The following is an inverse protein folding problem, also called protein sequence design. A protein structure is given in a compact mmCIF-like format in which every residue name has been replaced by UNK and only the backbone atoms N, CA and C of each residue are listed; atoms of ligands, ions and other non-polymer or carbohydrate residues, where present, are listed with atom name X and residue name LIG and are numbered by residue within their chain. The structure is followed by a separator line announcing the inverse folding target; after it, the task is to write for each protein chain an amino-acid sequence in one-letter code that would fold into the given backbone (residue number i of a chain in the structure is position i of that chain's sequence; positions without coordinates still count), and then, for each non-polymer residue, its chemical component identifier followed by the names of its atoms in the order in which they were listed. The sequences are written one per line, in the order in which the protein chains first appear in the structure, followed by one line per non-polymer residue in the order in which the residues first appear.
data_IF_737409196582
#
_entry.id   IF_737409196582
#
_cell.length_a   1.000
_cell.length_b   1.000
_cell.length_c   1.000
_cell.angle_alpha   90.00
_cell.angle_beta   90.00
_cell.angle_gamma   90.00
#
_symmetry.space_group_name_H-M   'P 1'
#
loop_
_entity.id
_entity.type
_entity.pdbx_description
1 polymer ?
#
# COMPACT_ATOMS: atom_id res chain seq x y z
N UNK A 1 -1.61 3.68 9.34
CA UNK A 1 -0.69 2.40 10.07
C UNK A 1 -1.41 1.32 9.70
N UNK A 2 -1.03 0.58 8.25
CA UNK A 2 -1.81 -0.69 7.63
C UNK A 2 -0.78 -1.08 6.38
N UNK A 3 -0.56 -2.38 6.55
CA UNK A 3 0.45 -3.16 5.48
C UNK A 3 -0.57 -2.95 3.96
N UNK A 4 -1.52 -3.13 4.23
CA UNK A 4 -1.76 -2.89 2.62
C UNK A 4 -2.16 -1.74 2.17
N UNK A 5 -1.65 -1.29 2.92
CA UNK A 5 -2.06 0.22 2.38
C UNK A 5 -1.04 0.52 1.09
N UNK A 6 -1.95 1.93 0.31
CA UNK A 6 -1.49 1.94 -1.04
C UNK A 6 -0.53 3.20 -0.67
N UNK A 7 1.09 3.05 -0.38
CA UNK A 7 1.78 3.48 -0.24
C UNK A 7 2.50 3.94 -1.85
N UNK A 8 2.19 3.17 -2.10
CA UNK A 8 2.62 3.72 -3.67
C UNK A 8 1.50 3.87 -4.54
N UNK A 9 1.50 5.35 -5.17
CA UNK A 9 0.43 5.51 -6.70
C UNK A 9 1.25 5.55 -7.56
N UNK A 10 1.20 4.21 -8.39
CA UNK A 10 1.63 4.13 -9.75
C UNK A 10 0.55 4.98 -11.09
N UNK A 11 0.53 5.86 -11.28
CA UNK A 11 -0.67 6.75 -12.55
C UNK A 11 0.47 7.19 -13.56
N UNK A 12 -0.70 7.04 -14.48
CA UNK A 12 -0.43 7.31 -15.95
C UNK A 12 -0.03 8.74 -16.27
N UNK A 13 0.86 9.02 -16.66
CA UNK A 13 1.35 10.87 -16.74
C UNK A 13 0.35 11.79 -17.26
N UNK A 14 -0.92 11.24 -18.02
CA UNK A 14 -1.88 11.90 -18.44
C UNK A 14 -2.78 12.84 -17.60
N UNK A 15 -2.78 11.53 -16.45
CA UNK A 15 -3.94 12.30 -15.74
C UNK A 15 -3.41 12.26 -14.09
N UNK A 16 -2.19 12.23 -13.89
CA UNK A 16 -1.39 12.41 -12.74
C UNK A 16 -1.49 13.71 -11.93
N UNK A 17 -1.29 15.06 -12.97
CA UNK A 17 -1.67 16.10 -11.65
C UNK A 17 -2.93 16.44 -11.63
N UNK A 18 -3.81 15.94 -12.54
CA UNK A 18 -5.57 16.11 -11.99
C UNK A 18 -5.55 15.70 -10.55
N UNK A 19 -5.25 14.55 -10.93
CA UNK A 19 -5.47 13.37 -9.75
C UNK A 19 -4.39 14.02 -8.49
N UNK A 20 -3.48 14.44 -8.31
CA UNK A 20 -2.78 14.58 -7.34
C UNK A 20 -3.62 15.86 -6.67
N UNK A 21 -3.83 17.29 -7.75
CA UNK A 21 -4.66 17.97 -7.09
C UNK A 21 -6.31 18.09 -6.53
N UNK A 22 -6.58 16.37 -7.18
CA UNK A 22 -8.14 16.31 -6.74
C UNK A 22 -7.35 16.07 -4.92
N UNK A 23 -6.62 14.94 -4.77
CA UNK A 23 -6.05 14.27 -3.30
C UNK A 23 -5.66 15.63 -2.33
N UNK A 24 -5.12 16.57 -3.29
CA UNK A 24 -4.53 17.26 -2.48
C UNK A 24 -5.80 18.79 -1.14
N UNK A 25 -7.17 18.17 -2.33
CA UNK A 25 -7.81 18.90 -1.75
C UNK A 25 -8.63 18.23 -0.77
N UNK A 26 -8.92 16.76 -1.10
CA UNK A 26 -9.55 16.29 0.35
C UNK A 26 -8.39 15.89 1.53
N UNK A 27 -7.34 16.13 1.53
CA UNK A 27 -6.24 16.28 2.40
C UNK A 27 -6.85 17.46 3.42
N UNK A 28 -6.90 18.67 2.51
CA UNK A 28 -6.86 19.41 3.29
C UNK A 28 -7.75 19.82 4.52
N UNK A 29 -8.77 18.39 4.80
CA UNK A 29 -9.59 18.51 5.80
C UNK A 29 -9.29 17.63 6.61
N UNK A 30 -7.95 17.11 6.30
CA UNK A 30 -7.52 16.00 7.25
C UNK A 30 -7.39 16.15 8.70
N UNK A 31 -7.60 16.69 9.82
CA UNK A 31 -7.21 17.39 10.77
C UNK A 31 -6.76 16.41 11.70
N UNK A 32 -5.27 16.66 12.08
CA UNK A 32 -4.86 15.78 13.41
C UNK A 32 -5.10 16.08 14.54
N UNK A 33 -5.21 15.14 15.16
CA UNK A 33 -5.62 15.29 16.97
C UNK A 33 -6.02 14.39 17.55
N UNK A 34 -7.01 14.56 18.46
CA UNK A 34 -7.37 13.27 19.83
C UNK A 34 -8.09 12.17 18.32
N UNK A 35 -8.08 10.87 18.70
CA UNK A 35 -8.88 10.22 17.77
C UNK A 35 -10.21 10.46 18.21
N UNK A 36 -10.82 10.82 19.63
CA UNK A 36 -12.17 10.80 19.87
C UNK A 36 -13.10 11.66 19.95
N UNK A 37 -12.29 12.41 19.36
CA UNK A 37 -12.70 13.96 18.26
C UNK A 37 -13.20 13.69 17.00
N UNK A 38 -14.39 12.87 16.69
CA UNK A 38 -15.34 12.96 15.04
C UNK A 38 -14.39 14.23 14.28
N UNK A 39 -13.94 15.35 14.72
CA UNK A 39 -13.31 16.05 13.96
C UNK A 39 -12.27 15.71 13.01
N UNK A 40 -11.47 15.28 13.74
CA UNK A 40 -9.74 14.70 13.85
C UNK A 40 -9.95 13.72 12.51
N UNK A 41 -9.33 13.15 11.76
CA UNK A 41 -9.15 12.71 10.68
C UNK A 41 -7.83 11.62 10.88
N UNK A 42 -7.09 11.65 11.31
CA UNK A 42 -5.54 11.61 11.62
C UNK A 42 -5.46 11.50 13.11
N UNK A 43 -4.54 9.91 13.93
CA UNK A 43 -4.39 10.37 15.18
C UNK A 43 -2.90 10.24 15.07
N UNK A 44 -2.39 10.36 16.38
CA UNK A 44 -0.63 10.43 16.70
C UNK A 44 -0.21 8.90 16.08
N UNK A 45 0.95 8.61 15.90
CA UNK A 45 1.74 7.73 15.57
C UNK A 45 1.99 6.94 17.16
N UNK A 46 1.91 5.34 16.68
CA UNK A 46 1.05 4.18 17.68
C UNK A 46 2.14 5.06 19.12
N UNK A 47 4.23 5.33 18.93
CA UNK A 47 4.90 5.13 19.73
C UNK A 47 6.11 5.88 18.87
N UNK A 48 6.95 6.78 20.14
CA UNK A 48 7.77 7.56 19.74
C UNK A 48 8.67 7.09 18.90
N UNK A 49 8.93 6.04 18.67
CA UNK A 49 10.21 4.88 18.15
C UNK A 49 9.52 5.07 16.38
N UNK A 50 8.90 4.42 16.47
CA UNK A 50 7.42 5.12 15.36
C UNK A 50 7.53 6.22 14.80
N UNK A 51 7.17 6.91 15.16
CA UNK A 51 7.36 8.14 14.72
C UNK A 51 8.42 8.75 14.45
N UNK A 52 9.62 8.62 14.97
CA UNK A 52 11.06 8.49 14.56
C UNK A 52 11.39 7.70 13.10
N UNK A 53 10.61 6.52 13.21
CA UNK A 53 10.99 6.13 12.03
C UNK A 53 10.46 6.59 10.94
N UNK A 54 8.93 7.11 10.90
CA UNK A 54 8.08 7.70 9.96
C UNK A 54 8.70 9.20 9.83
N UNK A 55 9.52 9.76 10.57
CA UNK A 55 9.96 11.11 10.36
C UNK A 55 11.01 10.94 9.67
N UNK A 56 11.97 9.84 9.73
CA UNK A 56 13.13 9.94 8.53
C UNK A 56 13.02 10.07 7.67
N UNK A 57 11.97 9.21 6.90
CA UNK A 57 11.37 9.06 5.20
C UNK A 57 11.03 10.44 4.96
N UNK A 58 10.37 11.43 5.85
CA UNK A 58 10.63 12.94 5.47
C UNK A 58 11.60 13.22 5.23
N UNK A 59 12.77 13.18 6.43
CA UNK A 59 13.73 14.03 6.17
C UNK A 59 14.88 13.42 5.38
N UNK A 60 14.89 12.09 4.69
CA UNK A 60 15.61 11.52 3.32
C UNK A 60 14.41 12.25 2.32
N UNK A 61 13.62 12.71 1.91
CA UNK A 61 13.07 12.89 1.05
C UNK A 61 13.54 14.68 0.87
N UNK A 62 13.27 15.26 2.04
CA UNK A 62 13.88 16.67 2.01
C UNK A 62 15.61 16.62 1.73
N UNK A 63 15.71 15.49 2.06
CA UNK A 63 17.49 15.55 1.72
C UNK A 63 17.64 15.12 0.23
N UNK A 64 16.95 14.47 -0.30
CA UNK A 64 17.31 14.09 -1.59
C UNK A 64 16.61 14.93 -2.92
N UNK A 65 16.22 16.20 -1.68
CA UNK A 65 15.24 17.16 -2.60
C UNK A 65 14.03 16.70 -3.23
N UNK A 66 13.30 15.75 -2.58
CA UNK A 66 12.32 14.93 -3.59
C UNK A 66 10.82 16.16 -3.79
N UNK A 67 10.26 16.15 -4.57
CA UNK A 67 8.92 16.92 -4.59
C UNK A 67 8.20 16.63 -3.46
N UNK A 68 8.02 17.61 -2.53
CA UNK A 68 6.59 17.30 -1.52
C UNK A 68 5.69 17.85 -2.12
N UNK A 69 4.57 17.79 -2.38
CA UNK A 69 3.65 18.36 -3.17
C UNK A 69 2.60 18.49 -2.17
N UNK A 70 2.34 17.74 -1.10
CA UNK A 70 1.90 18.26 0.37
C UNK A 70 2.03 17.50 1.52
N UNK A 71 2.03 18.17 2.57
CA UNK A 71 2.61 17.80 3.82
C UNK A 71 3.91 17.86 4.11
N UNK A 72 4.57 16.96 4.59
CA UNK A 72 6.27 16.62 5.05
C UNK A 72 6.55 17.23 6.14
N UNK A 73 5.90 17.69 6.67
CA UNK A 73 5.75 18.36 8.54
C UNK A 73 5.54 16.94 9.86
N UNK A 74 5.92 17.62 10.65
CA UNK A 74 5.66 16.49 11.95
C UNK A 74 5.28 17.53 12.78
N UNK A 75 4.13 17.07 13.64
CA UNK A 75 3.49 18.08 15.04
C UNK A 75 3.85 17.22 16.33
N UNK A 76 3.96 18.12 17.14
CA UNK A 76 3.93 17.54 18.76
C UNK A 76 4.83 16.76 18.76
N UNK A 77 5.74 16.05 18.08
CA UNK A 77 6.58 14.91 18.20
C UNK A 77 5.65 13.46 17.98
N UNK A 78 4.57 13.33 17.82
CA UNK A 78 4.00 12.81 17.97
C UNK A 78 2.84 12.57 16.87
N UNK A 79 2.13 13.67 16.10
CA UNK A 79 1.75 13.52 14.93
C UNK A 79 2.34 13.92 13.46
N UNK A 80 2.16 13.07 12.62
CA UNK A 80 2.92 12.95 11.07
C UNK A 80 1.60 13.47 9.66
N UNK A 81 2.22 14.63 9.42
CA UNK A 81 1.17 15.30 8.38
C UNK A 81 0.99 14.40 7.34
N UNK A 82 -0.19 14.25 6.60
CA UNK A 82 -0.62 13.45 4.99
C UNK A 82 0.16 13.92 4.41
N UNK A 83 1.33 13.08 3.91
CA UNK A 83 2.57 13.70 2.48
C UNK A 83 2.60 12.95 1.65
N UNK A 84 2.48 13.91 0.35
CA UNK A 84 2.18 13.24 -1.39
C UNK A 84 3.98 14.04 -1.37
N UNK A 85 4.15 12.65 -2.15
CA UNK A 85 5.99 12.85 -2.68
C UNK A 85 5.56 12.52 -4.43
N UNK A 86 5.71 13.64 -4.86
CA UNK A 86 5.97 13.50 -6.65
C UNK A 86 7.34 13.12 -7.10
N UNK A 87 7.51 12.04 -8.43
CA UNK A 87 8.47 11.81 -8.76
C UNK A 87 9.58 10.79 -8.30
N UNK A 88 8.94 9.96 -7.38
CA UNK A 88 9.40 9.01 -6.84
C UNK A 88 9.75 7.78 -7.89
N UNK A 89 11.54 7.28 -7.66
CA UNK A 89 11.54 6.28 -8.66
C UNK A 89 11.86 5.34 -8.02
N UNK A 90 12.35 4.14 -8.86
CA UNK A 90 12.46 2.77 -8.09
C UNK A 90 13.95 2.69 -7.61
N UNK A 91 15.18 4.39 -7.43
CA UNK A 91 16.17 3.79 -6.79
C UNK A 91 15.80 4.51 -5.46
N UNK A 92 14.59 5.13 -5.24
CA UNK A 92 14.29 6.27 -4.01
C UNK A 92 13.85 5.39 -2.98
N UNK A 93 14.18 5.11 -1.92
CA UNK A 93 13.99 4.53 -0.52
C UNK A 93 12.50 4.43 -0.19
N UNK A 94 12.01 5.81 -0.85
CA UNK A 94 10.31 6.22 -0.99
C UNK A 94 9.49 4.87 -1.93
N UNK A 95 10.22 4.38 -2.50
CA UNK A 95 9.65 3.76 -3.74
C UNK A 95 9.86 2.22 -3.20
N UNK A 96 11.01 1.74 -2.51
CA UNK A 96 11.66 0.32 -2.07
C UNK A 96 10.84 -0.28 -0.52
N UNK A 97 11.21 1.04 0.45
CA UNK A 97 10.36 0.16 1.72
C UNK A 97 9.07 0.87 2.53
N UNK A 98 8.96 0.17 3.18
CA UNK A 98 7.73 0.25 4.10
C UNK A 98 7.76 1.28 4.97
N UNK A 99 6.88 2.58 4.56
CA UNK A 99 6.86 3.68 5.42
C UNK A 99 6.04 3.61 6.88
N UNK A 100 4.99 2.79 6.22
CA UNK A 100 4.30 2.44 7.50
C UNK A 100 3.27 3.71 8.61
N UNK A 101 3.53 5.18 7.68
CA UNK A 101 2.65 6.02 8.45
C UNK A 101 1.73 6.65 6.96
N UNK A 102 1.63 7.95 7.04
CA UNK A 102 0.70 8.68 6.09
C UNK A 102 1.39 9.60 4.91
N UNK A 103 2.23 8.75 4.58
CA UNK A 103 3.06 8.89 3.08
C UNK A 103 2.88 7.94 2.14
N UNK A 104 2.58 9.26 0.73
CA UNK A 104 1.88 8.35 -0.61
C UNK A 104 3.24 9.11 -1.48
N UNK A 105 3.92 7.83 -1.67
CA UNK A 105 5.10 7.97 -2.95
C UNK A 105 4.41 7.88 -4.39
N UNK A 106 4.84 8.91 -5.38
CA UNK A 106 3.98 9.22 -6.72
C UNK A 106 4.94 8.08 -7.72
N UNK A 107 4.67 7.45 -8.22
CA UNK A 107 5.40 7.27 -9.83
C UNK A 107 4.52 7.28 -10.60
N UNK A 108 5.09 8.16 -11.84
CA UNK A 108 4.56 8.40 -13.42
C UNK A 108 4.53 6.98 -14.14
N UNK A 109 4.13 6.23 -15.34
CA UNK A 109 4.19 5.05 -16.45
C UNK A 109 3.49 6.01 -17.16
N UNK A 110 3.89 5.44 -18.65
CA UNK A 110 3.15 5.62 -20.05
C UNK A 110 2.70 4.92 -20.16
N UNK A 111 2.84 3.25 -20.65
CA UNK A 111 2.47 1.96 -21.06
C UNK A 111 1.80 1.52 -19.55
N UNK A 112 0.73 0.33 -20.18
CA UNK A 112 0.15 -0.51 -19.05
C UNK A 112 1.46 -1.69 -18.92
N UNK A 113 2.35 -2.19 -19.82
CA UNK A 113 3.66 -2.99 -19.84
C UNK A 113 4.42 -2.31 -18.10
N UNK A 114 4.89 -1.04 -18.31
CA UNK A 114 5.80 -0.44 -17.65
C UNK A 114 4.80 -0.82 -15.80
N UNK A 115 3.78 0.05 -16.10
CA UNK A 115 2.82 0.11 -14.72
C UNK A 115 2.98 -1.27 -13.71
N UNK A 116 2.93 -2.16 -14.86
CA UNK A 116 3.11 -3.88 -14.53
C UNK A 116 4.40 -4.29 -13.35
N UNK A 117 5.70 -3.68 -14.74
CA UNK A 117 6.74 -3.66 -14.55
C UNK A 117 6.88 -2.96 -13.19
N UNK A 118 6.90 -1.80 -12.59
CA UNK A 118 6.80 -0.76 -11.48
C UNK A 118 6.35 -1.70 -10.27
N UNK A 119 4.93 -2.11 -10.28
CA UNK A 119 4.54 -2.57 -9.23
C UNK A 119 5.01 -3.59 -8.80
N UNK A 120 5.15 -4.61 -9.99
CA UNK A 120 6.60 -5.38 -9.52
C UNK A 120 7.55 -5.73 -8.99
N UNK A 121 8.04 -4.62 -9.25
CA UNK A 121 9.92 -4.40 -8.99
C UNK A 121 9.32 -3.72 -7.46
N UNK A 122 9.20 -5.27 -6.38
CA UNK A 122 9.57 -4.86 -5.02
C UNK A 122 9.79 -6.23 -4.74
N UNK A 123 10.05 -6.35 -2.95
CA UNK A 123 10.38 -7.82 -3.11
C UNK A 123 9.26 -8.28 -2.25
N UNK A 124 8.46 -6.93 -2.03
CA UNK A 124 6.77 -7.04 -1.20
C UNK A 124 6.10 -7.63 -2.44
N UNK A 125 4.62 -8.53 -1.94
CA UNK A 125 3.62 -8.68 -2.62
C UNK A 125 1.95 -8.84 -2.12
N UNK A 126 1.98 -8.14 -0.97
CA UNK A 126 0.34 -8.17 -0.01
C UNK A 126 -0.50 -7.81 -0.47
N UNK A 127 -0.95 -6.73 -1.31
CA UNK A 127 -2.08 -5.94 -2.07
C UNK A 127 -1.49 -5.24 -3.16
N UNK A 128 -3.06 -4.84 -4.01
CA UNK A 128 -2.72 -4.04 -4.93
C UNK A 128 -4.12 -3.64 -5.47
N UNK A 129 -4.29 -2.33 -5.88
CA UNK A 129 -5.13 -1.91 -6.53
C UNK A 129 -5.48 -1.18 -8.19
N UNK A 130 -6.05 -1.52 -8.99
CA UNK A 130 -5.84 -1.47 -10.41
C UNK A 130 -7.54 -0.09 -10.09
N UNK A 131 -7.10 0.69 -11.05
CA UNK A 131 -8.18 1.83 -11.56
C UNK A 131 -7.87 1.89 -13.27
N UNK A 132 -9.19 1.59 -13.97
CA UNK A 132 -9.24 1.64 -14.94
C UNK A 132 -10.84 1.29 -15.57
N UNK A 133 -11.17 2.08 -16.74
CA UNK A 133 -12.34 2.02 -17.36
C UNK A 133 -12.11 0.67 -18.69
N UNK A 134 -10.99 0.12 -18.84
CA UNK A 134 -10.88 -1.11 -19.72
C UNK A 134 -11.00 -2.36 -19.44
N UNK A 135 -12.09 -3.27 -19.72
CA UNK A 135 -12.44 -4.50 -19.33
C UNK A 135 -10.53 -5.38 -19.20
N UNK A 136 -10.24 -5.21 -20.86
CA UNK A 136 -9.08 -5.61 -21.19
C UNK A 136 -7.76 -5.55 -20.31
N UNK A 137 -7.67 -4.30 -19.68
CA UNK A 137 -6.89 -3.94 -19.15
C UNK A 137 -7.15 -4.12 -17.60
N UNK A 138 -7.99 -4.41 -17.32
CA UNK A 138 -8.88 -5.15 -15.46
C UNK A 138 -7.79 -6.60 -15.61
N UNK A 139 -8.63 -7.12 -16.61
CA UNK A 139 -8.53 -8.83 -16.50
C UNK A 139 -6.44 -8.96 -16.74
N UNK A 140 -6.21 -7.66 -17.53
CA UNK A 140 -4.46 -7.98 -17.47
C UNK A 140 -3.62 -7.65 -16.16
N UNK A 141 -4.16 -6.81 -15.73
CA UNK A 141 -3.70 -6.18 -14.21
C UNK A 141 -3.82 -6.99 -12.95
N UNK A 142 -4.83 -7.46 -13.24
CA UNK A 142 -5.30 -8.53 -12.08
C UNK A 142 -4.92 -9.99 -12.06
N UNK A 143 -4.39 -10.20 -12.94
CA UNK A 143 -3.37 -11.55 -13.53
C UNK A 143 -1.63 -11.48 -13.17
N UNK A 144 -1.34 -10.03 -13.83
CA UNK A 144 0.05 -10.11 -13.79
C UNK A 144 0.81 -9.57 -12.98
N UNK A 145 -0.09 -8.48 -11.97
CA UNK A 145 0.50 -8.05 -10.97
C UNK A 145 0.55 -9.08 -9.65
N UNK A 146 1.55 -9.26 -9.39
CA UNK A 146 2.49 -10.31 -8.04
C UNK A 146 1.64 -9.95 -7.10
N UNK A 147 0.71 -9.60 -6.18
CA UNK A 147 0.10 -9.46 -5.15
C UNK A 147 -0.54 -10.75 -4.66
N UNK A 148 -1.01 -11.18 -3.29
CA UNK A 148 -1.88 -11.79 -2.41
C UNK A 148 -3.25 -11.44 -2.86
N UNK A 149 -3.89 -10.45 -2.74
CA UNK A 149 -4.83 -9.67 -3.20
C UNK A 149 -4.99 -8.65 -4.65
N UNK A 150 -5.60 -8.56 -5.18
CA UNK A 150 -5.63 -7.41 -6.35
C UNK A 150 -7.23 -6.99 -6.62
N UNK A 151 -7.78 -5.87 -6.32
CA UNK A 151 -8.69 -5.19 -6.52
C UNK A 151 -8.39 -4.36 -7.85
N UNK A 152 -10.12 -4.29 -8.60
CA UNK A 152 -10.35 -3.57 -9.37
C UNK A 152 -11.64 -2.75 -9.50
N UNK A 153 -10.82 -1.30 -9.49
CA UNK A 153 -11.84 0.02 -9.11
C UNK A 153 -12.58 0.03 -7.78
N UNK A 154 -11.33 -1.03 -6.65
CA UNK A 154 -11.63 -0.35 -5.58
C UNK A 154 -10.44 -0.68 -4.49
N UNK A 155 -10.75 -0.37 -3.52
CA UNK A 155 -9.82 -0.90 -2.41
C UNK A 155 -10.06 -1.47 -1.50
N UNK A 156 -9.30 -3.01 -0.75
CA UNK A 156 -10.11 -3.28 0.27
C UNK A 156 -9.30 -4.86 0.31
N UNK A 157 -9.44 -5.63 1.87
CA UNK A 157 -9.18 -6.62 1.90
C UNK A 157 -9.85 -8.10 2.11
N UNK A 158 -11.37 -7.46 1.34
CA UNK A 158 -12.54 -8.79 1.71
C UNK A 158 -12.79 -8.33 2.95
N UNK A 159 -13.46 -9.91 2.85
CA UNK A 159 -14.62 -10.19 3.94
C UNK A 159 -13.28 -11.29 5.15
N UNK A 160 -14.28 -12.02 5.59
CA UNK A 160 -13.67 -13.49 6.53
C UNK A 160 -13.91 -14.91 5.49
N UNK A 161 -14.52 -14.74 4.34
CA UNK A 161 -14.42 -15.26 3.47
C UNK A 161 -13.67 -14.88 2.21
N UNK A 162 -12.73 -14.10 1.93
CA UNK A 162 -11.85 -13.81 1.09
C UNK A 162 -10.28 -13.90 1.63
N UNK A 163 -9.87 -15.21 1.44
CA UNK A 163 -8.17 -15.08 1.77
C UNK A 163 -7.20 -13.72 1.34
N UNK A 164 -6.47 -13.89 2.41
CA UNK A 164 -5.48 -12.37 2.63
C UNK A 164 -4.22 -13.38 3.00
N UNK A 165 -2.99 -12.71 2.24
CA UNK A 165 -1.82 -12.95 2.83
C UNK A 165 -0.95 -12.51 1.63
N UNK A 166 0.62 -12.30 2.20
CA UNK A 166 1.46 -11.81 0.87
C UNK A 166 1.94 -12.79 -0.05
N UNK A 167 2.46 -12.55 -1.59
CA UNK A 167 3.23 -13.19 -2.06
C UNK A 167 4.80 -12.68 -1.76
N UNK A 168 5.76 -13.35 -2.56
CA UNK A 168 7.40 -12.90 -2.03
C UNK A 168 7.42 -12.91 -0.54
N UNK A 169 8.38 -11.76 -0.11
CA UNK A 169 8.28 -11.63 1.38
C UNK A 169 7.37 -10.94 2.12
N UNK A 170 6.05 -10.85 1.33
CA UNK A 170 4.64 -10.44 2.27
C UNK A 170 4.07 -11.44 2.88
N UNK A 171 4.72 -12.69 3.15
CA UNK A 171 4.01 -13.94 3.60
C UNK A 171 5.29 -15.06 3.46
N UNK A 172 4.60 -16.06 3.93
CA UNK A 172 5.29 -17.44 4.03
C UNK A 172 4.17 -18.99 3.42
N UNK A 173 3.62 -18.67 1.88
CA UNK A 173 2.70 -19.06 1.26
C UNK A 173 1.41 -19.54 2.46
N UNK A 174 1.29 -19.29 3.28
CA UNK A 174 0.06 -19.37 4.08
C UNK A 174 -1.02 -18.36 3.71
N UNK A 175 -1.73 -18.22 3.91
CA UNK A 175 -3.36 -17.36 4.28
C UNK A 175 -4.19 -17.31 4.98
N UNK A 176 -4.73 -16.03 5.95
CA UNK A 176 -5.34 -16.25 6.63
C UNK A 176 -6.46 -15.70 5.94
N UNK A 177 -7.71 -15.58 6.68
CA UNK A 177 -9.37 -16.08 6.75
C UNK A 177 -9.78 -16.82 5.49
N UNK A 178 -11.17 -16.91 5.20
CA UNK A 178 -11.74 -17.92 4.46
C UNK A 178 -11.61 -19.44 5.15
N UNK A 179 -11.66 -20.28 4.29
CA UNK A 179 -11.57 -21.82 4.56
C UNK A 179 -10.07 -22.06 4.38
N UNK A 180 -9.23 -21.32 3.86
CA UNK A 180 -7.77 -21.62 3.16
C UNK A 180 -7.31 -21.35 4.40
N UNK A 181 -7.54 -20.58 5.50
CA UNK A 181 -6.47 -20.36 7.16
C UNK A 181 -6.65 -22.01 7.58
N UNK A 182 -7.62 -22.84 7.70
CA UNK A 182 -7.61 -24.10 7.93
C UNK A 182 -6.17 -25.12 7.59
N UNK A 183 -6.51 -24.83 6.36
CA UNK A 183 -4.77 -25.77 5.82
C UNK A 183 -3.46 -25.26 6.82
N UNK A 184 -3.05 -24.18 6.86
CA UNK A 184 -2.30 -23.61 8.15
C UNK A 184 -2.24 -24.43 9.55
N UNK A 185 -3.33 -24.81 10.38
CA UNK A 185 -3.58 -25.50 11.58
C UNK A 185 -4.03 -27.12 11.39
N UNK A 186 -3.64 -27.36 9.88
CA UNK A 186 -3.76 -28.89 10.04
C UNK A 186 -3.15 -29.66 9.49
N UNK A 187 -3.18 -31.06 9.79
CA UNK A 187 -1.69 -32.40 8.72
C UNK A 187 -2.86 -33.09 8.38
N UNK A 188 -2.62 -33.34 7.26
CA UNK A 188 -3.07 -34.52 6.37
C UNK A 188 -2.46 -36.06 6.88
N UNK A 189 -3.34 -36.55 6.89
CA UNK A 189 -2.60 -38.17 7.54
C UNK A 189 -3.53 -39.00 6.60
N UNK A 190 -2.62 -40.11 5.50
CA UNK A 190 -3.30 -40.84 5.13
C UNK A 190 -2.85 -42.17 5.54
N UNK A 191 -4.14 -42.99 5.41
CA UNK A 191 -4.25 -44.05 6.21
C UNK A 191 -4.54 -44.96 5.07
N UNK A 192 -3.92 -45.97 4.93
CA UNK A 192 -3.81 -47.31 4.04
C UNK A 192 -4.20 -48.69 4.66
N UNK A 193 -5.24 -49.38 4.41
CA UNK A 193 -5.63 -50.58 5.05
C UNK A 193 -5.33 -51.74 4.16
N UNK A 194 -4.84 -52.59 4.01
CA UNK A 194 -5.12 -54.07 3.82
C UNK A 194 -5.69 -54.54 4.65
N UNK A 195 -7.09 -54.95 3.83
CA UNK A 195 -8.04 -56.25 4.81
C UNK A 195 -7.65 -57.56 4.26
N UNK A 196 -6.65 -57.92 3.29
CA UNK A 196 -6.88 -59.40 2.80
C UNK A 196 -6.21 -59.99 3.39
#
# INVERSE_FOLDING_TARGET
ENCSASSRLIVHKDVKDELLTLIGKHLKDWKLGDPLDPENRLGAMVSKSHFEKVKSYLEYAAEQKLNVVQGGETEQGVFVQPTIVDGVTPDNRLFVEEVFGPVLSVTSFETIDEAIELANDTVYGLAASAYTGSLRNALRLSREIRAGVVTVNCFGEGDASTPFGGYKESGFGGRDKSIWAHDQYTELKTIWINAA
#
